data_IF_752287348158
#
_entry.id   IF_752287348158
#
_cell.length_a   1.000
_cell.length_b   1.000
_cell.length_c   1.000
_cell.angle_alpha   90.00
_cell.angle_beta   90.00
_cell.angle_gamma   90.00
#
_symmetry.space_group_name_H-M   'P 1'
#
loop_
_entity.id
_entity.type
_entity.pdbx_description
1 polymer ?
#
# COMPACT_ATOMS: atom_id res chain seq x y z
N UNK A 1 -10.93 -32.77 -13.53
CA UNK A 1 -9.55 -33.15 -14.02
C UNK A 1 -8.89 -32.43 -14.73
N UNK A 2 -7.41 -31.88 -14.34
CA UNK A 2 -6.24 -30.86 -14.92
C UNK A 2 -5.72 -31.90 -15.72
N UNK A 3 -5.43 -31.84 -16.81
CA UNK A 3 -4.72 -32.93 -17.29
C UNK A 3 -3.31 -32.59 -17.02
N UNK A 4 -2.51 -32.85 -16.07
CA UNK A 4 -1.40 -32.50 -16.35
C UNK A 4 -0.22 -33.07 -17.24
N UNK A 5 -0.51 -32.01 -18.75
CA UNK A 5 0.85 -32.82 -19.90
C UNK A 5 1.52 -31.65 -19.59
N UNK A 6 2.32 -31.90 -18.80
CA UNK A 6 4.08 -31.36 -18.75
C UNK A 6 4.13 -30.79 -19.97
N UNK A 7 4.74 -30.00 -20.23
CA UNK A 7 4.80 -29.23 -21.74
C UNK A 7 6.36 -29.77 -21.89
N UNK A 8 6.29 -30.10 -22.64
CA UNK A 8 8.05 -30.42 -22.58
C UNK A 8 8.73 -29.37 -22.69
N UNK A 9 10.18 -29.02 -22.19
CA UNK A 9 10.68 -27.81 -22.42
C UNK A 9 11.16 -27.82 -23.40
N UNK A 10 11.93 -28.46 -24.17
CA UNK A 10 11.94 -28.29 -26.02
C UNK A 10 10.57 -27.63 -26.75
N UNK A 11 9.64 -27.48 -26.21
CA UNK A 11 8.39 -26.55 -26.84
C UNK A 11 8.15 -25.59 -26.33
N UNK A 12 9.23 -24.59 -25.35
CA UNK A 12 8.95 -23.58 -24.95
C UNK A 12 9.78 -22.94 -25.67
N UNK A 13 9.17 -21.69 -26.73
CA UNK A 13 9.95 -20.78 -27.16
C UNK A 13 11.10 -19.98 -26.53
N UNK A 14 10.88 -19.99 -25.15
CA UNK A 14 11.88 -18.95 -24.14
C UNK A 14 12.05 -19.96 -22.78
N UNK A 15 12.57 -20.39 -22.37
CA UNK A 15 12.64 -20.88 -21.19
C UNK A 15 13.10 -19.82 -20.33
N UNK A 16 14.05 -19.52 -20.25
CA UNK A 16 14.52 -18.47 -19.40
C UNK A 16 13.41 -17.40 -18.53
N UNK A 17 12.25 -17.08 -19.23
CA UNK A 17 11.38 -16.45 -18.33
C UNK A 17 10.27 -17.00 -17.63
N UNK A 18 10.32 -16.67 -16.60
CA UNK A 18 10.02 -17.29 -15.16
C UNK A 18 8.65 -17.47 -15.21
N UNK A 19 7.76 -17.07 -15.94
CA UNK A 19 6.25 -17.37 -16.19
C UNK A 19 5.99 -18.03 -17.22
N UNK A 20 7.34 -18.95 -17.77
CA UNK A 20 6.81 -19.80 -18.67
C UNK A 20 6.43 -21.18 -18.50
N UNK A 21 6.25 -21.37 -17.11
CA UNK A 21 6.12 -22.63 -16.22
C UNK A 21 5.02 -22.60 -15.55
N UNK A 22 4.06 -21.08 -15.92
CA UNK A 22 2.93 -21.10 -14.96
C UNK A 22 1.50 -21.05 -16.34
N UNK A 23 0.69 -21.98 -16.24
CA UNK A 23 -0.88 -21.62 -17.44
C UNK A 23 -0.73 -20.11 -17.89
N UNK A 24 -1.12 -20.12 -19.42
CA UNK A 24 -1.05 -18.73 -20.18
C UNK A 24 -1.77 -18.14 -19.14
N UNK A 25 -3.44 -18.39 -18.32
CA UNK A 25 -4.36 -17.69 -18.01
C UNK A 25 -3.56 -16.21 -16.74
N UNK A 26 -2.90 -16.96 -15.67
CA UNK A 26 -2.14 -17.30 -14.61
C UNK A 26 -0.96 -16.15 -15.53
N UNK A 27 0.30 -16.66 -16.29
CA UNK A 27 1.14 -15.88 -16.57
C UNK A 27 0.51 -14.42 -17.32
N UNK A 28 -0.12 -14.20 -18.09
CA UNK A 28 -0.98 -13.26 -18.58
C UNK A 28 -1.67 -12.28 -17.19
N UNK A 29 -2.33 -12.73 -16.26
CA UNK A 29 -2.90 -11.86 -14.96
C UNK A 29 -2.16 -11.55 -14.19
N UNK A 30 -0.42 -12.22 -13.89
CA UNK A 30 0.85 -12.03 -13.34
C UNK A 30 1.58 -10.96 -13.96
N UNK A 31 1.72 -10.80 -15.12
CA UNK A 31 2.43 -10.19 -15.95
C UNK A 31 1.47 -8.61 -15.87
N UNK A 32 0.30 -8.59 -16.12
CA UNK A 32 -1.06 -7.16 -15.90
C UNK A 32 -0.57 -6.77 -14.38
N UNK A 33 -0.60 -7.37 -13.46
CA UNK A 33 0.06 -6.99 -12.32
C UNK A 33 1.42 -6.18 -11.92
N UNK A 34 2.10 -6.78 -12.51
CA UNK A 34 3.40 -6.12 -12.57
C UNK A 34 3.36 -5.04 -13.17
N UNK A 35 2.88 -4.50 -14.25
CA UNK A 35 2.59 -3.30 -14.70
C UNK A 35 1.90 -2.56 -14.12
N UNK A 36 0.88 -2.80 -13.90
CA UNK A 36 -0.08 -2.33 -12.61
C UNK A 36 0.08 -1.44 -11.28
N UNK A 37 1.41 -2.36 -10.55
CA UNK A 37 2.39 -1.96 -9.65
C UNK A 37 3.29 -0.57 -10.00
N UNK A 38 4.05 -0.86 -11.13
CA UNK A 38 4.68 -0.47 -11.64
C UNK A 38 4.43 0.87 -11.91
N UNK A 39 3.09 1.53 -12.92
CA UNK A 39 2.46 2.34 -13.14
C UNK A 39 2.13 3.18 -12.20
N UNK A 40 1.10 2.23 -11.14
CA UNK A 40 0.84 3.00 -9.86
C UNK A 40 2.02 3.74 -8.65
N UNK A 41 3.18 3.05 -8.76
CA UNK A 41 4.52 3.53 -8.15
C UNK A 41 4.90 4.62 -8.95
N UNK A 42 4.71 4.68 -10.23
CA UNK A 42 5.14 5.96 -11.15
C UNK A 42 4.23 7.10 -11.12
N UNK A 43 2.77 6.59 -10.89
CA UNK A 43 2.21 7.93 -10.99
C UNK A 43 1.90 8.62 -9.44
N UNK A 44 1.85 7.74 -8.39
CA UNK A 44 2.07 8.27 -6.81
C UNK A 44 3.59 9.05 -6.95
N UNK A 45 4.43 8.69 -6.76
CA UNK A 45 5.65 8.87 -6.86
C UNK A 45 5.93 10.61 -7.91
N UNK A 46 5.22 10.78 -8.85
CA UNK A 46 5.16 11.54 -9.85
C UNK A 46 4.11 12.80 -8.83
N UNK A 47 2.68 12.27 -8.39
CA UNK A 47 2.28 13.03 -7.80
C UNK A 47 2.62 14.12 -6.21
N UNK A 48 3.37 12.58 -5.97
CA UNK A 48 4.19 13.35 -4.60
C UNK A 48 5.08 14.62 -4.68
N UNK A 49 5.58 14.31 -5.89
CA UNK A 49 6.90 15.08 -6.34
C UNK A 49 6.67 16.55 -6.32
N UNK A 50 4.94 16.90 -7.17
CA UNK A 50 4.76 17.90 -7.69
C UNK A 50 3.93 18.38 -6.30
N UNK A 51 3.60 17.88 -5.42
CA UNK A 51 3.00 18.52 -4.25
C UNK A 51 4.16 19.03 -3.22
N UNK A 52 4.93 18.27 -2.99
CA UNK A 52 6.24 18.83 -2.14
C UNK A 52 6.94 20.33 -2.11
N UNK A 53 6.41 21.34 -2.94
CA UNK A 53 7.06 22.69 -2.76
C UNK A 53 5.70 23.61 -1.75
N UNK A 54 4.50 22.95 -1.62
CA UNK A 54 3.51 23.05 -1.13
C UNK A 54 3.23 22.55 0.26
N UNK A 55 3.48 21.51 0.50
CA UNK A 55 3.82 20.25 1.14
C UNK A 55 5.13 21.23 2.15
N UNK A 56 5.98 21.85 1.74
CA UNK A 56 7.44 22.16 2.49
C UNK A 56 6.86 24.24 2.93
N UNK A 57 6.10 24.83 2.19
CA UNK A 57 5.50 25.75 2.17
C UNK A 57 4.51 25.56 3.76
N UNK A 58 3.80 24.66 3.99
CA UNK A 58 2.47 23.85 4.82
C UNK A 58 3.70 23.65 5.96
N UNK A 59 4.62 22.94 6.18
CA UNK A 59 5.24 22.62 7.32
C UNK A 59 6.33 23.68 7.67
N UNK A 60 7.19 24.52 6.69
CA UNK A 60 7.51 26.33 7.20
C UNK A 60 6.80 27.04 7.62
N UNK A 61 5.73 27.24 7.20
CA UNK A 61 4.56 28.54 7.73
C UNK A 61 3.33 28.09 8.79
N UNK A 62 2.82 26.71 8.71
CA UNK A 62 1.74 26.23 9.37
C UNK A 62 2.23 25.36 11.03
N UNK A 63 3.64 24.68 10.90
CA UNK A 63 4.23 23.92 11.77
C UNK A 63 3.14 22.64 11.69
N UNK A 64 4.05 22.10 12.77
CA UNK A 64 3.82 20.71 13.45
C UNK A 64 2.69 20.71 13.63
N UNK A 65 1.30 20.53 13.03
CA UNK A 65 0.20 20.18 14.19
C UNK A 65 -0.53 19.16 13.43
N UNK A 66 -1.56 18.46 14.62
CA UNK A 66 -1.77 16.66 14.27
C UNK A 66 -2.31 16.33 13.40
N UNK A 67 -3.20 17.10 12.13
CA UNK A 67 -3.15 17.08 11.07
C UNK A 67 -2.38 16.72 9.82
N UNK A 68 -1.14 17.20 9.88
CA UNK A 68 -0.25 17.27 9.08
C UNK A 68 1.12 16.46 9.68
N UNK A 69 0.81 16.25 10.78
CA UNK A 69 1.56 14.60 11.36
C UNK A 69 1.07 13.96 10.38
N UNK A 70 0.19 13.46 10.59
CA UNK A 70 -1.12 12.68 10.37
C UNK A 70 -1.53 12.75 8.35
N UNK A 71 -0.93 14.08 7.81
CA UNK A 71 -0.45 13.71 6.32
C UNK A 71 0.17 12.96 5.98
N UNK A 72 1.83 14.08 6.57
CA UNK A 72 3.48 13.06 6.21
C UNK A 72 3.31 11.53 6.72
N UNK A 73 2.77 10.72 7.48
CA UNK A 73 2.78 9.73 8.03
C UNK A 73 2.02 8.78 6.85
N UNK A 74 0.90 9.45 6.59
CA UNK A 74 0.09 8.58 5.44
C UNK A 74 0.68 9.08 4.08
N UNK A 75 1.72 10.00 3.34
CA UNK A 75 2.26 10.03 2.22
C UNK A 75 3.31 9.25 2.37
N UNK A 76 4.19 9.19 3.37
CA UNK A 76 5.29 8.74 3.26
C UNK A 76 4.95 6.79 3.95
N UNK A 77 3.89 6.34 4.38
CA UNK A 77 2.99 5.31 4.29
C UNK A 77 3.05 4.50 3.23
N UNK A 78 2.13 5.37 2.63
CA UNK A 78 1.51 4.77 0.78
C UNK A 78 2.58 4.76 0.47
N UNK A 79 3.72 5.66 0.25
CA UNK A 79 4.86 5.09 -0.68
C UNK A 79 5.62 4.25 -0.52
N UNK A 80 6.02 3.84 1.01
CA UNK A 80 6.88 2.92 1.61
C UNK A 80 5.42 1.64 1.42
N UNK A 81 4.93 1.44 1.61
CA UNK A 81 3.58 0.73 0.84
C UNK A 81 3.98 0.06 -0.92
N UNK A 82 3.95 1.03 -1.84
CA UNK A 82 3.70 1.19 -3.06
C UNK A 82 5.14 0.52 -3.53
N UNK A 83 5.74 0.76 -2.81
CA UNK A 83 7.16 0.34 -3.31
C UNK A 83 7.74 -0.93 -2.69
N UNK A 84 7.12 -1.21 -1.83
CA UNK A 84 7.63 -2.76 -1.18
C UNK A 84 6.40 -3.52 -2.24
N UNK A 85 5.29 -3.23 -2.50
CA UNK A 85 4.70 -4.00 -3.72
C UNK A 85 5.43 -3.96 -4.66
N UNK A 86 6.13 -3.09 -5.16
CA UNK A 86 7.28 -3.11 -6.35
C UNK A 86 7.89 -4.18 -6.34
N UNK A 87 8.59 -4.06 -5.03
CA UNK A 87 9.73 -4.62 -4.54
C UNK A 87 9.32 -6.37 -4.28
N UNK A 88 8.28 -6.97 -4.53
CA UNK A 88 7.74 -7.89 -3.62
C UNK A 88 7.50 -8.70 -5.25
N UNK A 89 7.32 -8.22 -6.51
CA UNK A 89 7.02 -8.18 -8.32
C UNK A 89 8.25 -8.45 -8.67
N UNK A 90 9.32 -7.73 -8.62
CA UNK A 90 11.01 -7.85 -8.65
C UNK A 90 11.54 -9.53 -8.32
N UNK A 91 12.53 -9.71 -9.36
CA UNK A 91 13.29 -11.30 -8.95
C UNK A 91 13.91 -10.71 -6.93
N UNK A 92 13.86 -10.80 -5.96
CA UNK A 92 14.77 -10.64 -4.98
C UNK A 92 14.55 -11.51 -3.81
N UNK A 93 15.55 -12.02 -3.69
CA UNK A 93 16.02 -13.36 -3.11
C UNK A 93 15.00 -13.42 -1.55
N UNK A 94 15.00 -11.95 -1.16
CA UNK A 94 14.55 -12.05 0.72
C UNK A 94 12.96 -11.34 0.75
N UNK A 95 12.25 -11.95 0.11
CA UNK A 95 10.21 -11.80 -0.31
C UNK A 95 9.95 -11.82 0.90
N UNK A 96 10.30 -12.21 1.95
CA UNK A 96 9.30 -12.44 3.44
C UNK A 96 9.80 -10.79 4.09
N UNK A 97 11.08 -10.54 3.97
CA UNK A 97 11.15 -9.78 4.71
C UNK A 97 10.46 -8.11 4.20
N UNK A 98 10.63 -8.03 2.82
CA UNK A 98 9.93 -7.15 1.94
C UNK A 98 8.05 -7.18 2.41
N UNK A 99 7.93 -8.40 2.07
CA UNK A 99 6.08 -8.33 2.86
C UNK A 99 6.36 -8.43 4.18
N UNK A 100 6.62 -8.33 5.15
CA UNK A 100 6.32 -7.49 6.50
C UNK A 100 6.93 -6.12 6.52
N UNK A 101 7.73 -5.77 5.55
CA UNK A 101 8.31 -4.46 5.73
C UNK A 101 6.87 -3.70 4.70
N UNK A 102 6.49 -3.87 3.96
CA UNK A 102 5.54 -3.49 3.04
C UNK A 102 4.00 -3.72 4.02
N UNK A 103 3.87 -4.53 4.09
CA UNK A 103 3.02 -4.95 5.50
C UNK A 103 2.86 -3.58 6.32
N UNK A 104 3.63 -3.49 7.21
CA UNK A 104 3.96 -2.52 8.07
C UNK A 104 3.80 -1.00 8.04
N UNK A 105 4.30 -0.68 6.52
CA UNK A 105 3.54 0.50 5.77
C UNK A 105 2.56 0.84 5.77
N UNK A 106 1.87 -0.13 5.37
CA UNK A 106 -0.11 -0.41 5.00
C UNK A 106 -0.26 0.15 5.88
N UNK A 107 -0.23 -0.57 7.00
CA UNK A 107 -0.75 -0.69 8.65
C UNK A 107 -0.84 0.74 9.04
N UNK A 108 0.26 1.01 8.69
CA UNK A 108 0.78 2.91 9.27
C UNK A 108 -0.27 4.28 8.20
N UNK A 109 0.12 3.76 6.96
CA UNK A 109 -0.93 4.61 6.33
C UNK A 109 -2.47 4.77 6.22
N UNK A 110 -3.22 3.57 6.25
CA UNK A 110 -4.59 3.08 6.31
C UNK A 110 -5.11 3.88 7.64
N UNK A 111 -4.53 3.78 8.89
CA UNK A 111 -5.19 4.47 9.82
C UNK A 111 -4.61 6.28 9.72
N UNK A 112 -3.52 6.38 9.35
CA UNK A 112 -3.48 7.66 9.12
C UNK A 112 -3.64 8.23 8.03
N UNK A 113 -4.47 7.88 6.87
CA UNK A 113 -5.44 8.18 5.82
C UNK A 113 -6.74 8.58 6.27
N UNK A 114 -7.08 7.81 7.17
CA UNK A 114 -8.35 7.51 8.09
C UNK A 114 -8.47 8.56 8.82
N UNK A 115 -7.50 9.17 9.50
CA UNK A 115 -7.20 10.08 10.59
C UNK A 115 -7.66 11.81 10.16
N UNK A 116 -6.87 11.57 8.73
CA UNK A 116 -7.17 12.57 7.74
C UNK A 116 -8.33 12.93 7.32
N UNK A 117 -8.87 11.76 6.89
CA UNK A 117 -10.64 12.38 6.45
C UNK A 117 -11.47 12.60 7.87
N UNK A 118 -11.04 12.09 9.16
CA UNK A 118 -11.50 12.24 10.12
C UNK A 118 -11.79 13.68 10.31
N UNK A 119 -10.28 14.09 10.27
CA UNK A 119 -9.86 15.39 10.51
C UNK A 119 -10.84 16.61 10.05
N UNK A 120 -10.79 16.53 8.37
CA UNK A 120 -11.22 17.54 7.20
C UNK A 120 -13.36 17.02 7.73
N UNK A 121 -13.84 16.17 8.37
CA UNK A 121 -14.44 15.73 8.21
C UNK A 121 -15.32 16.41 9.16
N UNK A 122 -14.21 16.56 10.50
CA UNK A 122 -14.69 17.37 11.68
C UNK A 122 -14.68 18.77 11.40
N UNK A 123 -14.05 19.44 10.96
CA UNK A 123 -13.70 20.60 10.11
C UNK A 123 -14.99 21.29 9.50
N UNK A 124 -15.55 20.50 8.38
CA UNK A 124 -16.94 20.74 8.02
C UNK A 124 -18.15 20.48 8.87
N UNK A 125 -17.93 19.24 10.08
CA UNK A 125 -19.37 19.11 10.56
C UNK A 125 -19.42 19.65 11.87
N UNK A 126 -18.57 20.68 12.25
CA UNK A 126 -18.59 21.50 13.58
C UNK A 126 -19.77 21.50 14.25
N UNK A 127 -21.22 21.37 13.59
CA UNK A 127 -22.17 21.47 14.68
C UNK A 127 -22.84 20.11 15.04
N UNK A 128 -22.25 19.06 14.35
CA UNK A 128 -22.87 17.52 14.71
C UNK A 128 -22.22 16.60 15.08
N UNK A 129 -22.20 16.64 16.63
CA UNK A 129 -21.36 15.53 17.29
C UNK A 129 -21.57 14.14 16.94
N UNK A 130 -23.04 13.63 16.39
CA UNK A 130 -23.10 12.27 16.09
C UNK A 130 -22.20 11.96 14.87
N UNK A 131 -21.96 12.44 13.47
CA UNK A 131 -21.07 12.40 12.76
C UNK A 131 -19.94 12.33 13.18
N UNK A 132 -19.41 13.36 13.92
CA UNK A 132 -18.32 13.29 14.33
C UNK A 132 -17.41 11.88 15.52
N UNK A 133 -18.74 11.68 16.46
CA UNK A 133 -18.29 10.34 17.06
C UNK A 133 -18.38 9.10 16.50
N UNK A 134 -19.61 8.86 15.25
CA UNK A 134 -19.74 7.48 14.42
C UNK A 134 -18.05 7.57 13.75
N UNK A 135 -17.53 9.03 12.96
CA UNK A 135 -16.42 8.50 12.30
C UNK A 135 -14.96 8.36 13.18
N UNK A 136 -15.03 8.86 14.33
CA UNK A 136 -14.18 8.30 15.30
C UNK A 136 -14.25 7.25 15.63
N UNK A 137 -15.32 6.23 16.16
CA UNK A 137 -15.18 4.75 16.48
C UNK A 137 -14.87 4.47 14.97
N UNK A 138 -14.75 4.32 13.73
CA UNK A 138 -14.71 3.99 12.62
C UNK A 138 -13.51 4.10 12.47
N UNK A 139 -12.86 5.13 12.89
CA UNK A 139 -11.46 5.12 12.87
C UNK A 139 -10.42 4.15 14.17
N UNK A 140 -11.18 4.50 14.87
CA UNK A 140 -10.83 3.29 16.38
C UNK A 140 -10.79 1.64 15.56
N UNK A 141 -11.99 1.64 15.26
CA UNK A 141 -12.00 0.49 14.48
C UNK A 141 -10.67 0.17 13.61
N UNK A 142 -10.68 1.06 12.87
CA UNK A 142 -9.48 0.46 11.54
C UNK A 142 -7.67 0.77 12.14
N UNK A 143 -8.11 1.37 13.31
CA UNK A 143 -6.47 1.10 13.66
C UNK A 143 -6.60 -0.37 14.94
N UNK A 144 -7.47 -0.23 15.72
CA UNK A 144 -7.96 -1.86 16.11
C UNK A 144 -7.05 -2.82 15.39
N UNK A 145 -8.13 -2.95 14.11
CA UNK A 145 -7.79 -3.80 13.02
C UNK A 145 -6.34 -4.37 12.47
N UNK A 146 -5.17 -2.66 12.10
CA UNK A 146 -4.66 -2.64 11.75
C UNK A 146 -3.00 -3.16 13.16
N UNK A 147 -3.34 -2.42 13.94
CA UNK A 147 -2.38 -3.40 15.30
C UNK A 147 -2.68 -4.66 15.39
N UNK A 148 -3.98 -5.25 14.84
CA UNK A 148 -4.30 -6.75 15.20
C UNK A 148 -3.66 -7.29 14.51
N UNK A 149 -3.35 -6.81 12.81
CA UNK A 149 -2.85 -7.88 11.75
C UNK A 149 -1.47 -7.93 11.98
N UNK A 150 -0.81 -6.47 12.36
CA UNK A 150 0.35 -6.14 12.86
C UNK A 150 0.61 -7.00 14.24
N UNK A 151 -0.04 -7.65 15.10
CA UNK A 151 0.75 -8.29 15.84
C UNK A 151 0.18 -10.10 15.50
N UNK A 152 -0.36 -10.03 14.80
CA UNK A 152 -0.79 -11.36 14.08
C UNK A 152 0.37 -11.93 12.93
N UNK A 153 1.09 -10.78 12.73
CA UNK A 153 2.00 -11.08 11.56
C UNK A 153 3.23 -11.70 12.53
N UNK A 154 3.25 -11.18 13.61
CA UNK A 154 4.66 -10.97 14.10
C UNK A 154 4.31 -12.39 15.70
N UNK A 155 3.00 -12.70 15.36
CA UNK A 155 2.95 -13.84 16.22
C UNK A 155 2.72 -15.25 15.43
N UNK A 156 2.44 -15.22 13.80
CA UNK A 156 2.85 -16.70 13.26
C UNK A 156 4.22 -17.28 13.06
N UNK A 157 5.23 -16.82 13.68
CA UNK A 157 6.28 -17.36 13.66
C UNK A 157 6.70 -18.45 14.86
#
# INVERSE_FOLDING_TARGET
MVNDSIIPPEAILNPYTPLAFLPPEFANNYEIIRYMHVATLMAYTWDWLMSMPEEYAIARDVGITAPNIAYFLSRVGTFGSCLGTFLIIVPIENCEIIKYIESGFAEISVPATSLLFFFRLKAVYRHSRIIIAIFGIFWLAIAGLSISIMLSLTVGE
#
